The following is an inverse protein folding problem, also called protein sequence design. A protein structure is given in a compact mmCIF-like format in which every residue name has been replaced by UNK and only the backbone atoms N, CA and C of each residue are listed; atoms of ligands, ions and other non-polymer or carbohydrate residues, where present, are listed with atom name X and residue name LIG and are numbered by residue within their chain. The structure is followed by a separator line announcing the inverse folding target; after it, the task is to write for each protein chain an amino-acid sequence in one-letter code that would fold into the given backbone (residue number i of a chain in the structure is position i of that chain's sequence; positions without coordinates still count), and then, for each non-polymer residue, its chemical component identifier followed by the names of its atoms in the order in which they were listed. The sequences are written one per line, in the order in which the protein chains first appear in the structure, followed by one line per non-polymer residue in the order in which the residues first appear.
data_IF_479966852110
#
_entry.id   IF_479966852110
#
_cell.length_a   1.000
_cell.length_b   1.000
_cell.length_c   1.000
_cell.angle_alpha   90.00
_cell.angle_beta   90.00
_cell.angle_gamma   90.00
#
_symmetry.space_group_name_H-M   'P 1'
#
loop_
_entity.id
_entity.type
_entity.pdbx_description
1 polymer ?
#
# COMPACT_ATOMS: atom_id res chain seq x y z
N UNK A 1 11.98 -10.23 18.97
CA UNK A 1 10.80 -10.04 19.51
C UNK A 1 10.20 -10.74 18.54
N UNK A 2 9.30 -11.44 18.95
CA UNK A 2 8.10 -12.24 18.24
C UNK A 2 7.01 -11.22 17.91
N UNK A 3 6.44 -11.28 16.85
CA UNK A 3 4.95 -10.08 16.80
C UNK A 3 3.91 -10.59 17.35
N UNK A 4 3.24 -10.01 18.23
CA UNK A 4 2.11 -10.14 19.04
C UNK A 4 1.43 -10.83 18.02
N UNK A 5 -0.03 -11.79 18.30
CA UNK A 5 -1.13 -11.88 17.50
C UNK A 5 -1.67 -11.11 17.23
N UNK A 6 -1.92 -10.85 15.62
CA UNK A 6 -2.81 -9.91 14.94
C UNK A 6 -4.42 -10.18 15.22
N UNK A 7 -5.30 -9.32 16.01
CA UNK A 7 -6.29 -9.34 16.28
C UNK A 7 -7.26 -9.79 15.04
N UNK A 8 -7.98 -10.32 14.91
CA UNK A 8 -9.19 -10.46 13.93
C UNK A 8 -10.44 -9.15 13.86
N UNK A 9 -10.06 -8.62 14.74
CA UNK A 9 -11.11 -7.54 15.12
C UNK A 9 -11.50 -7.24 13.49
N UNK A 10 -13.07 -7.33 12.86
CA UNK A 10 -13.38 -7.11 11.76
C UNK A 10 -13.01 -5.05 11.62
N UNK A 11 -12.61 -4.45 11.36
CA UNK A 11 -12.29 -2.49 11.43
C UNK A 11 -13.25 -2.07 10.02
N UNK A 12 -13.98 -0.68 10.68
CA UNK A 12 -14.64 -0.03 9.66
C UNK A 12 -16.19 -1.18 9.22
N UNK A 13 -16.84 -1.44 10.13
CA UNK A 13 -18.33 -1.58 10.07
C UNK A 13 -19.26 -0.67 9.38
N UNK A 14 -18.82 0.20 9.62
CA UNK A 14 -19.42 1.64 9.23
C UNK A 14 -20.02 1.79 7.43
N UNK A 15 -21.48 2.10 7.33
CA UNK A 15 -21.46 2.45 6.35
C UNK A 15 -20.73 4.20 6.13
N UNK A 16 -19.98 4.28 4.42
CA UNK A 16 -19.36 5.26 4.32
C UNK A 16 -20.07 6.19 4.45
N UNK A 17 -21.36 6.40 3.56
CA UNK A 17 -22.58 7.12 3.50
C UNK A 17 -22.29 7.87 5.48
N UNK A 18 -23.31 7.03 6.05
CA UNK A 18 -23.80 7.46 7.07
C UNK A 18 -22.26 8.10 8.29
N UNK A 19 -21.22 7.57 7.51
CA UNK A 19 -20.10 8.49 8.32
C UNK A 19 -19.75 9.86 7.87
N UNK A 20 -20.17 10.30 6.29
CA UNK A 20 -19.59 11.15 5.91
C UNK A 20 -20.94 12.56 6.42
N UNK A 21 -22.07 11.93 6.43
CA UNK A 21 -23.15 12.56 6.99
C UNK A 21 -23.03 12.81 8.37
N UNK A 22 -22.73 12.07 9.29
CA UNK A 22 -21.93 12.37 10.72
C UNK A 22 -20.64 13.75 10.71
N UNK A 23 -19.84 13.24 10.17
CA UNK A 23 -18.27 14.26 9.88
C UNK A 23 -19.51 15.71 9.51
N UNK A 24 -20.48 16.01 8.23
CA UNK A 24 -20.85 16.88 8.17
C UNK A 24 -21.35 17.61 9.04
N UNK A 25 -22.24 16.66 9.60
CA UNK A 25 -23.23 17.24 11.32
C UNK A 25 -22.68 17.83 12.32
N UNK A 26 -21.16 17.05 12.54
CA UNK A 26 -19.95 17.22 13.69
C UNK A 26 -19.67 18.88 13.33
N UNK A 27 -19.03 18.51 12.07
CA UNK A 27 -18.69 19.98 11.56
C UNK A 27 -19.12 21.20 11.53
N UNK A 28 -20.33 21.04 11.49
CA UNK A 28 -21.48 22.22 11.01
C UNK A 28 -21.35 22.60 12.70
N UNK A 29 -21.38 22.29 13.30
CA UNK A 29 -22.08 22.20 14.95
C UNK A 29 -23.37 22.01 15.28
N UNK A 30 -24.17 21.13 14.43
CA UNK A 30 -25.51 20.88 14.97
C UNK A 30 -25.63 19.89 15.88
N UNK A 31 -24.29 18.82 15.78
CA UNK A 31 -24.24 17.87 16.86
C UNK A 31 -22.98 17.24 17.75
N UNK A 32 -22.98 16.95 18.80
CA UNK A 32 -21.66 16.90 19.47
C UNK A 32 -21.61 15.20 19.11
N UNK A 33 -19.78 14.88 18.66
CA UNK A 33 -19.36 13.64 18.26
C UNK A 33 -20.27 12.37 18.95
N UNK A 34 -20.51 12.48 20.48
CA UNK A 34 -21.45 11.94 20.94
C UNK A 34 -22.80 11.34 20.35
N UNK A 35 -23.62 12.71 20.34
CA UNK A 35 -24.55 12.50 19.47
C UNK A 35 -24.83 11.57 18.40
N UNK A 36 -23.92 12.53 17.58
CA UNK A 36 -23.79 11.88 16.11
C UNK A 36 -23.54 10.48 15.99
N UNK A 37 -22.39 9.96 16.67
CA UNK A 37 -21.90 8.40 16.71
C UNK A 37 -23.37 7.50 17.57
N UNK A 38 -24.29 8.30 17.51
CA UNK A 38 -25.06 7.28 18.44
C UNK A 38 -26.94 7.41 16.98
N UNK A 39 -26.38 8.08 16.42
CA UNK A 39 -27.43 8.87 15.68
C UNK A 39 -27.38 8.35 14.24
N UNK A 40 -26.34 7.87 14.08
CA UNK A 40 -25.79 7.39 12.59
C UNK A 40 -24.75 6.06 12.54
N UNK A 41 -24.61 5.30 13.73
CA UNK A 41 -24.23 4.25 14.19
C UNK A 41 -22.76 4.08 13.76
N UNK A 42 -22.30 5.03 14.09
CA UNK A 42 -20.73 5.45 14.20
C UNK A 42 -20.33 5.22 15.33
N UNK A 43 -18.99 4.32 14.89
CA UNK A 43 -17.76 4.64 16.53
C UNK A 43 -17.14 5.97 16.67
N UNK A 44 -17.68 6.31 17.63
CA UNK A 44 -17.45 7.63 18.28
C UNK A 44 -15.67 8.42 18.30
N UNK A 45 -14.91 7.47 18.64
CA UNK A 45 -13.05 7.52 17.99
C UNK A 45 -12.82 7.68 16.91
N UNK A 46 -13.85 7.24 15.58
CA UNK A 46 -13.27 7.07 14.34
C UNK A 46 -14.27 8.50 13.82
N UNK A 47 -15.07 8.75 14.21
CA UNK A 47 -15.52 9.91 13.89
C UNK A 47 -14.97 11.65 14.12
N UNK A 48 -14.62 11.23 15.27
CA UNK A 48 -13.98 12.80 16.19
C UNK A 48 -12.36 12.14 15.56
N UNK A 49 -11.60 11.15 14.97
CA UNK A 49 -10.67 11.47 14.15
C UNK A 49 -10.92 11.90 13.02
N UNK A 50 -11.92 11.67 12.24
CA UNK A 50 -12.17 11.84 10.94
C UNK A 50 -12.55 13.55 10.92
N UNK A 51 -13.78 13.81 12.09
CA UNK A 51 -13.86 15.15 12.23
C UNK A 51 -12.70 16.48 12.49
N UNK A 52 -11.87 16.35 12.63
CA UNK A 52 -10.60 17.10 13.22
C UNK A 52 -10.23 17.17 11.91
N UNK A 53 -9.82 16.17 10.68
CA UNK A 53 -9.69 16.48 10.00
C UNK A 53 -10.45 17.71 8.91
N UNK A 54 -10.16 18.85 9.13
CA UNK A 54 -10.90 19.62 8.28
C UNK A 54 -10.36 20.20 7.10
N UNK A 55 -9.08 19.47 6.53
CA UNK A 55 -8.69 20.00 5.58
C UNK A 55 -9.24 19.36 4.39
N UNK A 56 -9.62 17.93 4.85
CA UNK A 56 -10.38 17.26 3.95
C UNK A 56 -11.61 17.07 3.68
N UNK A 57 -12.07 16.51 2.47
CA UNK A 57 -13.53 16.68 2.23
C UNK A 57 -14.19 15.41 3.35
N UNK A 58 -15.19 16.08 2.97
CA UNK A 58 -16.10 14.81 4.66
C UNK A 58 -16.40 13.26 3.54
N UNK A 59 -16.57 13.50 2.10
CA UNK A 59 -16.26 11.97 1.60
C UNK A 59 -14.60 11.46 1.75
N UNK A 60 -14.02 11.85 1.50
CA UNK A 60 -12.17 11.62 1.41
C UNK A 60 -11.71 11.16 3.03
N UNK A 61 -12.57 12.14 3.78
CA UNK A 61 -12.28 11.52 5.32
C UNK A 61 -12.86 10.30 5.81
N UNK A 62 -14.58 9.88 5.39
CA UNK A 62 -14.89 8.64 5.65
C UNK A 62 -14.34 7.73 4.91
N UNK A 63 -13.28 7.82 3.77
CA UNK A 63 -12.68 6.83 2.53
C UNK A 63 -11.20 6.25 3.09
N UNK A 64 -10.96 7.09 4.15
CA UNK A 64 -9.34 6.83 4.11
C UNK A 64 -8.42 5.76 4.92
N UNK A 65 -8.02 4.81 4.06
CA UNK A 65 -7.64 3.52 4.41
C UNK A 65 -6.75 3.60 5.87
N UNK A 66 -7.31 2.65 6.77
CA UNK A 66 -6.55 2.71 8.03
C UNK A 66 -5.19 1.91 7.96
N UNK A 67 -4.36 3.10 9.07
CA UNK A 67 -3.21 2.09 8.62
C UNK A 67 -1.92 3.04 8.87
N UNK A 68 -0.93 2.41 9.14
CA UNK A 68 0.56 3.31 8.34
C UNK A 68 0.35 3.35 7.04
N UNK A 69 0.98 4.79 6.91
CA UNK A 69 1.16 5.23 4.89
C UNK A 69 1.89 4.30 5.01
N UNK A 70 1.91 3.75 3.36
CA UNK A 70 3.63 3.20 2.83
C UNK A 70 4.75 4.25 3.30
N UNK A 71 6.01 3.42 2.70
CA UNK A 71 7.32 4.22 2.33
C UNK A 71 7.36 5.01 1.05
N UNK A 72 6.61 4.41 0.63
CA UNK A 72 6.75 5.41 -1.20
C UNK A 72 5.03 5.62 -0.98
N UNK A 73 5.18 6.49 -1.96
CA UNK A 73 3.73 7.20 -2.19
C UNK A 73 3.39 5.99 -3.77
N UNK A 74 1.91 6.31 -3.36
CA UNK A 74 1.30 5.29 -4.64
C UNK A 74 1.85 5.29 -6.15
N UNK A 75 2.26 6.64 -6.69
CA UNK A 75 2.85 6.84 -7.62
C UNK A 75 3.98 6.44 -7.90
N UNK A 76 5.15 6.33 -7.10
CA UNK A 76 6.56 5.78 -7.22
C UNK A 76 6.33 4.68 -7.08
N UNK A 77 5.09 3.95 -6.06
CA UNK A 77 5.03 2.42 -6.66
C UNK A 77 4.42 1.61 -7.71
N UNK A 78 3.63 2.75 -8.22
CA UNK A 78 3.27 2.25 -9.65
C UNK A 78 4.39 2.29 -10.50
N UNK A 79 5.31 2.84 -10.58
CA UNK A 79 6.53 3.34 -11.76
C UNK A 79 7.43 1.91 -11.30
N UNK A 80 7.86 1.92 -10.21
CA UNK A 80 8.47 0.53 -9.89
C UNK A 80 7.69 -0.47 -10.22
N UNK A 81 6.51 -0.88 -10.14
CA UNK A 81 5.58 -2.42 -11.00
C UNK A 81 5.95 -2.02 -11.86
N UNK A 82 5.72 -1.27 -13.01
CA UNK A 82 5.95 -0.86 -14.17
C UNK A 82 7.24 -1.47 -15.00
N UNK A 83 8.25 -0.83 -13.88
CA UNK A 83 9.76 -1.11 -14.55
C UNK A 83 10.28 -2.61 -13.85
N UNK A 84 9.34 -3.41 -12.63
CA UNK A 84 9.53 -4.72 -12.96
C UNK A 84 8.67 -5.78 -13.91
N UNK A 85 7.59 -4.95 -14.23
CA UNK A 85 7.30 -5.90 -15.67
C UNK A 85 8.06 -5.84 -16.86
N UNK A 86 8.36 -4.75 -17.19
CA UNK A 86 9.41 -4.51 -18.23
C UNK A 86 10.24 -5.29 -17.97
N UNK A 87 11.29 -5.16 -16.97
CA UNK A 87 12.41 -6.22 -16.86
C UNK A 87 12.32 -7.67 -16.89
N UNK A 88 10.76 -7.89 -16.34
CA UNK A 88 10.49 -9.50 -16.17
C UNK A 88 10.21 -10.07 -18.42
N UNK A 89 9.31 -9.16 -19.20
CA UNK A 89 9.52 -8.74 -20.28
C UNK A 89 11.01 -9.28 -20.92
N UNK A 90 11.66 -8.42 -21.03
CA UNK A 90 13.40 -8.56 -21.16
C UNK A 90 13.83 -9.56 -20.68
N UNK A 91 13.24 -10.52 -20.04
CA UNK A 91 13.88 -11.77 -19.66
C UNK A 91 15.33 -11.55 -18.89
N UNK A 92 15.06 -10.14 -17.67
CA UNK A 92 16.26 -10.12 -16.40
C UNK A 92 15.10 -10.76 -15.21
N UNK A 93 16.01 -11.63 -14.96
CA UNK A 93 15.26 -11.60 -13.74
C UNK A 93 15.28 -11.65 -12.41
N UNK A 94 15.11 -10.03 -12.00
CA UNK A 94 14.81 -9.61 -10.50
C UNK A 94 14.50 -10.18 -9.73
N UNK A 95 15.52 -10.47 -8.99
CA UNK A 95 15.73 -10.77 -7.48
C UNK A 95 15.23 -10.48 -6.11
N UNK A 96 14.31 -10.84 -5.02
CA UNK A 96 14.16 -10.06 -3.61
C UNK A 96 15.51 -9.36 -3.54
N UNK A 97 16.57 -9.79 -3.46
CA UNK A 97 17.44 -8.43 -3.03
C UNK A 97 17.23 -6.90 -4.26
N UNK A 98 17.30 -7.06 -5.47
CA UNK A 98 17.02 -6.55 -6.49
C UNK A 98 15.78 -5.45 -6.35
N UNK A 99 14.76 -6.10 -5.90
CA UNK A 99 13.56 -5.08 -5.30
C UNK A 99 14.19 -4.66 -4.02
N UNK A 100 14.43 -4.83 -3.39
CA UNK A 100 14.98 -4.41 -1.90
C UNK A 100 15.82 -2.86 -1.96
N UNK A 101 16.81 -3.34 -3.07
CA UNK A 101 17.41 -2.49 -3.20
C UNK A 101 17.13 -1.03 -4.28
N UNK A 102 16.46 -1.25 -5.32
CA UNK A 102 15.10 -0.62 -6.29
C UNK A 102 14.67 0.22 -5.18
N UNK A 103 13.43 -0.25 -4.05
CA UNK A 103 12.83 0.43 -2.93
C UNK A 103 13.80 1.20 -2.39
N UNK A 104 15.10 1.20 -2.08
CA UNK A 104 15.80 2.42 -1.44
C UNK A 104 16.16 3.28 -2.29
N UNK A 105 16.63 3.11 -3.54
CA UNK A 105 16.89 3.96 -4.66
C UNK A 105 16.15 4.87 -4.99
N UNK A 106 14.84 4.54 -5.19
CA UNK A 106 13.83 4.92 -5.14
C UNK A 106 13.06 6.24 -4.14
N UNK A 107 13.27 5.53 -3.13
CA UNK A 107 12.77 6.71 -1.81
C UNK A 107 14.13 8.02 -1.63
N UNK A 108 15.45 7.05 -2.00
CA UNK A 108 16.19 8.22 -1.87
C UNK A 108 16.06 9.46 -2.78
N UNK A 109 16.06 9.37 -4.28
CA UNK A 109 15.53 10.00 -5.26
C UNK A 109 14.69 10.69 -5.23
N UNK A 110 13.68 10.59 -4.76
CA UNK A 110 12.56 11.30 -4.50
C UNK A 110 12.86 11.89 -2.98
N UNK A 111 13.92 12.18 -2.39
CA UNK A 111 13.79 12.95 -1.23
C UNK A 111 12.50 12.51 -0.33
N UNK A 112 12.11 11.34 0.23
CA UNK A 112 11.36 10.70 1.03
C UNK A 112 11.57 10.33 2.28
N UNK A 113 11.63 10.44 3.30
CA UNK A 113 11.77 10.44 4.70
C UNK A 113 11.35 8.63 4.90
N UNK A 114 12.77 7.95 4.86
CA UNK A 114 12.14 6.24 5.04
C UNK A 114 13.18 5.56 6.09
N UNK A 115 12.72 4.58 7.08
CA UNK A 115 13.52 3.81 7.67
C UNK A 115 14.46 3.40 7.43
N UNK A 116 14.82 2.91 6.37
CA UNK A 116 15.99 1.90 5.61
C UNK A 116 17.64 2.26 5.90
N UNK A 117 17.85 1.39 6.76
CA UNK A 117 19.13 2.21 7.00
C UNK A 117 20.55 1.47 6.15
N UNK A 118 20.16 0.16 5.46
CA UNK A 118 21.23 -0.75 5.09
C UNK A 118 21.28 -0.72 3.39
N UNK A 119 20.81 0.77 2.94
CA UNK A 119 21.08 0.27 1.64
C UNK A 119 19.99 -0.03 0.84
N UNK A 120 18.85 -1.01 1.33
CA UNK A 120 18.29 -2.17 1.17
C UNK A 120 16.69 -1.38 2.09
N UNK A 121 15.61 -1.60 1.10
CA UNK A 121 14.52 -1.92 1.77
C UNK A 121 14.40 -3.10 2.54
N UNK A 122 13.47 -3.08 3.87
CA UNK A 122 13.08 -3.79 4.95
C UNK A 122 12.49 -5.22 4.36
N UNK A 123 12.78 -6.74 4.83
CA UNK A 123 12.36 -7.21 4.29
C UNK A 123 10.70 -7.84 4.31
N UNK A 124 10.07 -7.03 5.33
CA UNK A 124 8.65 -6.22 6.09
C UNK A 124 8.04 -5.63 4.60
N UNK A 125 8.77 -5.02 4.28
CA UNK A 125 8.46 -3.91 3.05
C UNK A 125 8.35 -4.54 1.90
N UNK A 126 8.93 -5.62 1.52
CA UNK A 126 8.94 -6.16 -0.25
C UNK A 126 8.02 -7.23 0.22
N UNK A 127 7.50 -7.55 1.57
CA UNK A 127 6.42 -8.21 1.84
C UNK A 127 4.78 -7.66 1.99
N UNK A 128 4.91 -6.36 1.90
CA UNK A 128 3.66 -5.57 2.13
C UNK A 128 3.61 -5.26 0.67
N UNK A 129 4.89 -4.90 0.12
CA UNK A 129 4.84 -4.75 -1.62
C UNK A 129 3.78 -5.60 -2.54
N UNK A 130 4.69 -6.78 -2.48
CA UNK A 130 4.36 -8.06 -2.59
C UNK A 130 2.72 -8.08 -2.72
N UNK A 131 2.56 -8.00 -1.61
CA UNK A 131 1.15 -8.11 -0.91
C UNK A 131 0.11 -7.22 -1.46
N UNK A 132 -0.32 -6.26 -1.75
CA UNK A 132 -0.18 -5.09 -2.39
C UNK A 132 -0.40 -5.30 -4.33
N UNK A 133 0.33 -5.84 -4.25
CA UNK A 133 0.48 -5.62 -6.29
C UNK A 133 0.41 -6.77 -6.92
N UNK A 134 -0.35 -8.22 -5.74
CA UNK A 134 0.06 -9.81 -6.05
C UNK A 134 -0.91 -10.29 -7.30
N UNK A 135 -1.59 -8.74 -7.54
CA UNK A 135 -2.74 -9.20 -8.49
C UNK A 135 -1.93 -8.94 -10.22
N UNK A 136 -0.67 -8.01 -9.98
CA UNK A 136 -0.07 -7.68 -11.59
C UNK A 136 1.21 -8.80 -11.47
N UNK A 137 2.05 -8.64 -9.90
CA UNK A 137 3.07 -9.26 -10.05
C UNK A 137 3.03 -10.85 -9.45
N UNK A 138 3.77 -11.67 -10.09
CA UNK A 138 3.44 -12.99 -10.06
C UNK A 138 5.33 -13.55 -9.09
N UNK A 139 5.48 -13.86 -7.78
CA UNK A 139 6.61 -14.20 -7.28
C UNK A 139 6.87 -15.91 -7.93
N UNK A 140 7.49 -15.70 -9.09
CA UNK A 140 8.50 -16.92 -9.43
C UNK A 140 9.53 -17.09 -8.95
N UNK A 141 9.88 -18.32 -8.21
CA UNK A 141 10.81 -18.56 -7.98
C UNK A 141 11.65 -18.58 -9.36
N UNK A 142 13.33 -18.44 -9.37
CA UNK A 142 14.36 -18.21 -10.34
C UNK A 142 14.32 -19.91 -10.60
N UNK A 143 13.64 -20.14 -12.02
CA UNK A 143 13.89 -21.70 -12.35
C UNK A 143 15.30 -21.13 -13.55
N UNK A 144 16.07 -21.58 -13.39
CA UNK A 144 17.63 -21.64 -14.10
C UNK A 144 17.15 -21.98 -15.50
N UNK A 145 16.21 -22.06 -16.06
CA UNK A 145 15.63 -22.25 -17.52
C UNK A 145 15.43 -20.52 -18.46
N UNK A 146 15.54 -20.21 -17.82
CA UNK A 146 15.07 -18.62 -18.31
C UNK A 146 15.59 -18.33 -19.47
N UNK A 147 17.26 -18.30 -19.35
CA UNK A 147 18.00 -18.06 -20.45
C UNK A 147 18.47 -18.82 -21.29
N UNK A 148 17.96 -20.20 -20.79
CA UNK A 148 18.93 -21.06 -21.98
C UNK A 148 17.68 -21.94 -22.95
N UNK A 149 16.79 -21.70 -22.81
CA UNK A 149 15.22 -21.78 -23.15
C UNK A 149 14.74 -20.99 -24.19
N UNK A 150 15.15 -19.60 -24.12
CA UNK A 150 15.03 -18.40 -25.16
C UNK A 150 15.85 -18.50 -26.05
N UNK A 151 16.98 -18.72 -25.75
CA UNK A 151 18.61 -19.11 -26.76
C UNK A 151 18.43 -20.19 -27.70
N UNK A 152 17.17 -21.08 -27.43
CA UNK A 152 16.58 -22.33 -28.25
C UNK A 152 16.01 -22.43 -28.96
N UNK A 153 15.32 -20.79 -29.67
CA UNK A 153 14.72 -20.53 -30.28
C UNK A 153 14.83 -19.16 -31.18
N UNK A 154 16.14 -18.94 -31.71
CA UNK A 154 16.35 -18.53 -32.48
C UNK A 154 17.10 -18.93 -33.95
N UNK A 155 16.30 -18.25 -34.94
CA UNK A 155 16.19 -18.89 -36.46
C UNK A 155 17.52 -19.64 -36.97
N UNK A 156 19.03 -19.20 -36.50
CA UNK A 156 20.05 -19.84 -36.53
C UNK A 156 20.39 -21.19 -35.81
N UNK A 157 19.66 -21.75 -35.15
CA UNK A 157 20.07 -23.17 -34.60
C UNK A 157 18.80 -24.45 -34.65
N UNK A 158 17.88 -23.69 -35.71
CA UNK A 158 17.14 -25.29 -36.36
C UNK A 158 16.84 -25.11 -38.05
#
# INVERSE_FOLDING_TARGET
MPKSKVSDKKRKQWNSDDMQRAIVAVRQQEMGTLKASKTFDVLRSTLQRSAKKVELDPEEAATIKLGRKTVLDDEVEEELVRYILLMEAKFYGLTRKDLRRMGYTLAQRNNIKHPFICGAAGKVWLRLFLRRHRKVLSVRRPTGTLFTRVRGFNRENV
#
